data_IF_088176379726
#
_entry.id   IF_088176379726
#
_cell.length_a   1.000
_cell.length_b   1.000
_cell.length_c   1.000
_cell.angle_alpha   90.00
_cell.angle_beta   90.00
_cell.angle_gamma   90.00
#
_symmetry.space_group_name_H-M   'P 1'
#
loop_
_entity.id
_entity.type
_entity.pdbx_description
1 polymer ?
#
# COMPACT_ATOMS: atom_id res chain seq x y z
N UNK A 1 4.43 19.41 -13.56
CA UNK A 1 3.50 18.42 -13.77
C UNK A 1 2.35 18.56 -13.25
N UNK A 2 1.36 18.74 -13.44
CA UNK A 2 -0.13 18.40 -12.73
C UNK A 2 -0.69 17.01 -13.00
N UNK A 3 -0.45 16.62 -11.67
CA UNK A 3 -1.05 14.98 -11.08
C UNK A 3 -2.29 15.11 -11.49
N UNK A 4 -2.95 14.41 -12.53
CA UNK A 4 -4.17 14.08 -12.59
C UNK A 4 -4.80 13.29 -11.27
N UNK A 5 -5.31 14.05 -10.44
CA UNK A 5 -5.60 13.18 -9.02
C UNK A 5 -7.05 12.78 -9.56
N UNK A 6 -6.82 11.36 -9.43
CA UNK A 6 -8.23 10.46 -9.86
C UNK A 6 -9.00 10.58 -9.08
N UNK A 7 -10.31 11.28 -8.85
CA UNK A 7 -11.18 11.27 -7.80
C UNK A 7 -11.61 10.20 -6.81
N UNK A 8 -11.34 8.76 -7.38
CA UNK A 8 -11.62 7.39 -7.15
C UNK A 8 -11.37 7.07 -6.07
N UNK A 9 -11.44 7.02 -4.57
CA UNK A 9 -10.79 7.02 -3.64
C UNK A 9 -10.47 4.74 -4.23
N UNK A 10 -9.43 4.66 -3.54
CA UNK A 10 -8.48 3.15 -4.16
C UNK A 10 -9.77 2.18 -3.18
N UNK A 11 -10.00 1.66 -3.93
CA UNK A 11 -10.67 0.16 -3.25
C UNK A 11 -9.84 -0.90 -2.40
N UNK A 12 -10.62 -1.08 -1.46
CA UNK A 12 -9.92 -1.72 -0.80
C UNK A 12 -9.66 -3.18 -1.05
N UNK A 13 -8.34 -4.05 -1.28
CA UNK A 13 -8.29 -5.00 -1.74
C UNK A 13 -9.16 -6.05 -1.04
N UNK A 14 -9.91 -6.00 0.18
CA UNK A 14 -10.99 -6.61 0.62
C UNK A 14 -12.45 -6.97 0.73
N UNK A 15 -12.46 -5.62 -0.16
CA UNK A 15 -13.95 -4.98 -0.28
C UNK A 15 -14.51 -5.80 -1.43
N UNK A 16 -16.23 -6.26 -1.17
CA UNK A 16 -17.04 -6.75 -2.21
C UNK A 16 -16.31 -5.67 -3.36
N UNK A 17 -16.68 -6.82 -4.69
CA UNK A 17 -16.41 -5.69 -5.98
C UNK A 17 -17.52 -5.35 -6.62
N UNK A 18 -18.37 -4.18 -6.31
CA UNK A 18 -19.21 -3.61 -6.87
C UNK A 18 -19.52 -3.13 -7.80
N UNK A 19 -19.99 -2.95 -8.80
CA UNK A 19 -20.03 -2.04 -10.27
C UNK A 19 -21.12 -0.91 -9.87
N UNK A 20 -20.72 0.12 -9.48
CA UNK A 20 -22.39 1.67 -9.57
C UNK A 20 -23.44 0.63 -8.47
N UNK A 21 -22.88 0.20 -7.42
CA UNK A 21 -23.15 -0.58 -6.53
C UNK A 21 -24.21 -2.13 -7.05
N UNK A 22 -24.10 -2.87 -8.08
CA UNK A 22 -25.04 -3.74 -8.39
C UNK A 22 -23.67 -5.00 -8.17
N UNK A 23 -24.46 -6.27 -7.47
CA UNK A 23 -23.44 -7.18 -7.17
C UNK A 23 -23.53 -8.15 -8.65
N UNK A 24 -22.49 -9.41 -8.47
CA UNK A 24 -22.84 -10.39 -9.56
C UNK A 24 -23.93 -10.85 -9.76
N UNK A 25 -24.69 -10.94 -8.34
CA UNK A 25 -25.90 -11.87 -8.45
C UNK A 25 -27.36 -10.56 -9.20
N UNK A 26 -26.82 -9.50 -9.14
CA UNK A 26 -28.19 -8.63 -9.47
C UNK A 26 -27.86 -8.59 -11.26
N UNK A 27 -27.07 -8.54 -11.48
CA UNK A 27 -26.21 -8.18 -12.98
C UNK A 27 -26.81 -9.63 -13.78
N UNK A 28 -26.73 -10.98 -13.29
CA UNK A 28 -27.40 -12.02 -13.58
C UNK A 28 -29.11 -12.02 -13.35
N UNK A 29 -29.93 -11.43 -12.61
CA UNK A 29 -31.08 -11.73 -12.50
C UNK A 29 -31.48 -10.60 -13.37
N UNK A 30 -30.81 -9.07 -13.80
CA UNK A 30 -31.50 -8.66 -15.02
C UNK A 30 -31.13 -9.05 -15.72
N UNK A 31 -30.18 -9.64 -16.26
CA UNK A 31 -29.79 -10.37 -17.63
C UNK A 31 -30.76 -11.68 -17.92
N UNK A 32 -31.55 -12.53 -16.74
CA UNK A 32 -32.56 -13.41 -17.43
C UNK A 32 -33.46 -13.06 -17.17
N UNK A 33 -34.05 -11.71 -16.64
CA UNK A 33 -35.15 -10.53 -16.92
C UNK A 33 -35.05 -10.23 -17.75
N UNK A 34 -33.92 -9.67 -18.65
CA UNK A 34 -34.35 -9.28 -20.13
C UNK A 34 -34.60 -10.38 -20.99
N UNK A 35 -33.55 -11.40 -20.89
CA UNK A 35 -33.76 -12.75 -21.47
C UNK A 35 -35.68 -13.47 -21.98
N UNK A 36 -36.25 -13.35 -20.23
CA UNK A 36 -37.75 -13.39 -20.23
C UNK A 36 -38.30 -12.17 -21.04
N UNK A 37 -38.29 -10.87 -21.45
CA UNK A 37 -38.84 -10.05 -21.82
C UNK A 37 -38.69 -9.74 -23.33
N UNK A 38 -37.53 -10.71 -23.74
CA UNK A 38 -37.20 -11.02 -25.33
C UNK A 38 -38.19 -12.29 -25.63
N UNK A 39 -38.09 -13.14 -24.99
CA UNK A 39 -38.83 -14.15 -25.42
C UNK A 39 -40.56 -13.80 -25.53
N UNK A 40 -40.66 -13.36 -24.34
CA UNK A 40 -42.59 -12.65 -24.12
C UNK A 40 -43.04 -11.67 -25.60
N UNK A 41 -41.97 -10.66 -26.07
CA UNK A 41 -42.05 -9.92 -27.29
C UNK A 41 -41.32 -10.61 -28.37
N UNK A 42 -41.30 -11.89 -28.53
CA UNK A 42 -40.99 -12.31 -29.52
C UNK A 42 -39.53 -11.85 -30.07
N UNK A 43 -38.86 -11.24 -29.74
CA UNK A 43 -37.11 -10.64 -30.08
C UNK A 43 -36.15 -11.49 -30.05
N UNK A 44 -36.08 -11.85 -31.62
CA UNK A 44 -34.91 -13.13 -32.10
C UNK A 44 -33.37 -12.09 -31.77
N UNK A 45 -32.49 -12.62 -31.17
CA UNK A 45 -31.10 -12.16 -30.98
C UNK A 45 -30.87 -12.59 -32.10
N UNK A 46 -29.95 -11.47 -33.02
CA UNK A 46 -29.53 -11.67 -34.22
C UNK A 46 -27.74 -10.80 -33.97
N UNK A 47 -27.07 -11.85 -34.81
CA UNK A 47 -25.19 -12.02 -35.04
C UNK A 47 -24.78 -11.79 -36.32
N UNK A 48 -24.00 -11.28 -36.36
CA UNK A 48 -23.20 -10.98 -38.03
C UNK A 48 -23.59 -9.47 -38.34
N UNK A 49 -22.52 -9.61 -39.47
CA UNK A 49 -22.29 -8.00 -40.19
C UNK A 49 -23.38 -7.44 -40.82
N UNK A 50 -24.25 -6.42 -40.51
CA UNK A 50 -25.03 -5.91 -41.16
C UNK A 50 -26.53 -5.95 -40.79
N UNK A 51 -26.60 -7.03 -39.44
CA UNK A 51 -27.74 -6.92 -38.69
C UNK A 51 -27.94 -5.97 -37.52
N UNK A 52 -29.01 -5.01 -37.38
CA UNK A 52 -28.82 -4.44 -36.28
C UNK A 52 -29.73 -4.93 -35.23
N UNK A 53 -28.63 -4.82 -34.16
CA UNK A 53 -29.22 -5.49 -32.54
C UNK A 53 -30.21 -4.74 -32.22
N UNK A 54 -31.43 -5.22 -31.38
CA UNK A 54 -32.72 -4.27 -30.97
C UNK A 54 -32.06 -3.77 -29.63
N UNK A 55 -32.45 -2.89 -29.10
CA UNK A 55 -32.04 -2.48 -27.64
C UNK A 55 -31.77 -3.02 -26.76
N UNK A 56 -32.99 -3.60 -26.34
CA UNK A 56 -32.89 -4.91 -25.18
C UNK A 56 -31.41 -6.10 -25.26
N UNK A 57 -31.18 -6.51 -26.91
CA UNK A 57 -30.43 -6.99 -27.05
C UNK A 57 -28.55 -6.60 -26.88
N UNK A 58 -28.66 -5.09 -27.11
CA UNK A 58 -27.68 -4.78 -26.64
C UNK A 58 -27.72 -4.00 -25.11
N UNK A 59 -28.67 -3.99 -24.03
CA UNK A 59 -28.99 -4.38 -22.75
C UNK A 59 -27.96 -5.61 -22.17
N UNK A 60 -28.52 -6.39 -22.72
CA UNK A 60 -28.05 -7.72 -22.54
C UNK A 60 -26.58 -7.95 -22.68
N UNK A 61 -26.09 -7.91 -23.72
CA UNK A 61 -24.60 -8.07 -24.12
C UNK A 61 -23.77 -6.88 -23.20
N UNK A 62 -24.17 -5.72 -22.83
CA UNK A 62 -23.79 -4.88 -22.02
C UNK A 62 -23.42 -5.74 -20.84
N UNK A 63 -24.87 -6.01 -20.40
CA UNK A 63 -24.77 -6.67 -18.70
C UNK A 63 -23.59 -7.67 -18.79
N UNK A 64 -23.52 -8.52 -20.21
CA UNK A 64 -23.05 -9.94 -20.02
C UNK A 64 -21.43 -9.22 -19.74
N UNK A 65 -21.27 -8.21 -21.11
CA UNK A 65 -19.70 -7.46 -20.75
C UNK A 65 -19.34 -7.24 -19.33
N UNK A 66 -20.41 -6.49 -18.84
CA UNK A 66 -20.12 -5.94 -17.41
C UNK A 66 -19.73 -6.92 -16.30
N UNK A 67 -20.39 -8.13 -16.23
CA UNK A 67 -20.24 -9.35 -15.55
C UNK A 67 -19.15 -10.18 -15.74
N UNK A 68 -19.18 -10.50 -17.27
CA UNK A 68 -17.21 -10.92 -17.36
C UNK A 68 -16.16 -9.65 -16.79
N UNK A 69 -15.94 -8.17 -17.01
CA UNK A 69 -15.53 -7.70 -16.29
C UNK A 69 -15.20 -7.98 -15.06
N UNK A 70 -16.35 -7.78 -14.41
CA UNK A 70 -16.43 -8.08 -12.90
C UNK A 70 -15.61 -9.18 -12.00
N UNK A 71 -16.14 -10.47 -12.92
CA UNK A 71 -14.95 -11.44 -13.02
C UNK A 71 -13.60 -11.63 -12.88
N UNK A 72 -13.40 -10.84 -14.10
CA UNK A 72 -12.15 -10.52 -14.04
C UNK A 72 -11.38 -9.59 -13.08
N UNK A 73 -11.85 -8.61 -12.45
CA UNK A 73 -11.32 -7.81 -11.40
C UNK A 73 -11.42 -8.94 -10.31
N UNK A 74 -12.64 -9.78 -10.01
CA UNK A 74 -12.49 -10.79 -8.70
C UNK A 74 -11.41 -11.72 -8.69
N UNK A 75 -10.70 -12.19 -9.56
CA UNK A 75 -9.68 -13.10 -10.27
C UNK A 75 -7.96 -12.17 -10.15
N UNK A 76 -8.15 -11.18 -10.33
CA UNK A 76 -7.18 -9.94 -10.00
C UNK A 76 -7.09 -9.64 -8.53
N UNK A 77 -8.04 -9.19 -7.96
CA UNK A 77 -7.96 -9.28 -5.93
C UNK A 77 -7.45 -10.23 -5.58
N UNK A 78 -8.15 -11.89 -6.35
CA UNK A 78 -7.09 -12.52 -5.79
C UNK A 78 -6.36 -13.40 -5.84
N UNK A 79 -5.56 -12.60 -7.46
CA UNK A 79 -4.18 -13.20 -7.30
C UNK A 79 -3.44 -12.33 -6.23
N UNK A 80 -4.02 -11.50 -6.28
CA UNK A 80 -3.07 -9.51 -5.18
C UNK A 80 -3.04 -10.12 -4.49
N UNK A 81 -4.16 -10.82 -3.61
CA UNK A 81 -3.86 -10.66 -2.08
C UNK A 81 -4.31 -9.76 -1.41
N UNK A 82 -3.96 -10.10 -0.34
CA UNK A 82 -4.45 -8.95 1.01
C UNK A 82 -3.43 -8.30 0.99
N UNK A 83 -1.39 -8.55 0.98
CA UNK A 83 -0.40 -8.11 1.75
C UNK A 83 0.18 -6.94 0.36
N UNK A 84 -0.36 -7.25 -0.70
CA UNK A 84 0.01 -6.46 -1.59
C UNK A 84 -1.00 -5.70 -2.92
N UNK A 85 -0.15 -4.59 -3.70
CA UNK A 85 -1.45 -3.58 -3.83
C UNK A 85 -0.97 -3.64 -6.21
N UNK A 86 -0.03 -4.32 -6.15
CA UNK A 86 0.04 -4.81 -7.44
C UNK A 86 1.16 -5.71 -7.88
N UNK A 87 0.84 -6.56 -8.94
CA UNK A 87 1.71 -7.90 -9.15
C UNK A 87 1.63 -8.10 -10.79
N UNK A 88 3.27 -8.48 -11.39
CA UNK A 88 2.77 -8.40 -12.99
C UNK A 88 2.12 -9.59 -13.15
N UNK A 89 1.80 -9.52 -14.69
CA UNK A 89 0.95 -10.41 -15.49
C UNK A 89 1.70 -12.02 -16.10
N UNK A 90 2.92 -11.77 -16.09
CA UNK A 90 3.80 -12.98 -16.42
C UNK A 90 4.49 -13.65 -15.28
N UNK A 91 4.97 -12.88 -13.83
CA UNK A 91 4.90 -13.57 -13.17
C UNK A 91 4.48 -13.43 -11.82
N UNK A 92 3.10 -13.60 -11.28
CA UNK A 92 2.25 -13.42 -10.42
C UNK A 92 2.61 -13.12 -9.10
N UNK A 93 3.78 -13.35 -8.67
CA UNK A 93 4.37 -13.14 -7.75
C UNK A 93 5.44 -11.57 -7.51
N UNK A 94 5.99 -11.17 -8.53
CA UNK A 94 6.68 -10.39 -8.62
C UNK A 94 5.26 -8.98 -8.57
N UNK A 95 5.89 -7.55 -7.41
CA UNK A 95 5.23 -6.39 -7.18
C UNK A 95 5.81 -5.37 -8.08
N UNK A 96 5.08 -4.61 -8.99
CA UNK A 96 5.48 -3.70 -9.29
C UNK A 96 6.43 -2.15 -8.46
N UNK A 97 7.47 -2.44 -8.99
CA UNK A 97 8.49 -1.26 -7.91
C UNK A 97 9.20 -0.37 -8.69
N UNK A 98 9.30 1.00 -7.85
CA UNK A 98 9.99 2.06 -8.99
C UNK A 98 11.51 1.83 -8.75
N UNK A 99 12.27 1.49 -9.62
CA UNK A 99 13.44 1.32 -10.46
C UNK A 99 14.87 2.64 -10.21
N UNK A 100 15.61 1.89 -9.39
CA UNK A 100 16.85 3.21 -9.51
C UNK A 100 17.30 4.02 -10.69
N UNK A 101 17.51 2.98 -12.02
CA UNK A 101 17.36 3.22 -13.08
C UNK A 101 16.88 4.03 -14.03
N UNK A 102 15.73 4.64 -13.33
CA UNK A 102 14.78 6.22 -14.06
C UNK A 102 15.46 7.03 -14.28
N UNK A 103 16.94 7.31 -14.82
CA UNK A 103 17.64 8.42 -15.53
C UNK A 103 16.65 9.61 -15.70
N UNK A 104 15.69 8.96 -16.31
CA UNK A 104 14.74 9.70 -17.45
C UNK A 104 13.63 9.93 -16.38
N UNK A 105 13.31 9.64 -14.75
CA UNK A 105 12.38 10.33 -14.21
C UNK A 105 10.88 10.15 -14.65
N UNK A 106 10.65 9.22 -15.68
CA UNK A 106 9.50 8.93 -16.46
C UNK A 106 8.90 8.26 -15.44
N UNK A 107 8.83 7.60 -13.82
CA UNK A 107 8.32 7.32 -13.26
C UNK A 107 7.43 5.80 -13.54
N UNK A 108 8.18 4.96 -14.45
CA UNK A 108 7.83 4.05 -14.78
C UNK A 108 7.85 2.45 -13.82
N UNK A 109 6.93 2.13 -13.15
CA UNK A 109 6.85 0.35 -12.15
C UNK A 109 7.11 -0.48 -13.13
N UNK A 110 8.46 -1.36 -12.45
CA UNK A 110 8.76 -2.56 -13.51
C UNK A 110 8.62 -3.23 -12.37
N UNK A 111 8.24 -4.36 -12.77
CA UNK A 111 7.80 -6.28 -11.93
C UNK A 111 9.14 -6.36 -11.24
N UNK A 112 9.62 -6.04 -9.79
CA UNK A 112 10.65 -6.73 -9.29
C UNK A 112 10.41 -7.05 -7.95
N UNK A 113 11.17 -7.84 -7.55
CA UNK A 113 11.56 -8.52 -6.30
C UNK A 113 12.52 -7.25 -5.39
N UNK A 114 12.43 -7.12 -3.77
CA UNK A 114 13.42 -6.65 -3.42
C UNK A 114 13.62 -7.54 -2.36
N UNK A 115 15.24 -8.03 -2.81
CA UNK A 115 15.96 -8.65 -2.22
C UNK A 115 16.75 -8.18 -0.98
N UNK A 116 16.98 -8.38 0.43
CA UNK A 116 18.13 -8.27 0.87
C UNK A 116 19.07 -9.12 1.67
N UNK A 117 19.93 -9.11 1.90
CA UNK A 117 21.60 -9.58 1.66
C UNK A 117 22.03 -8.93 3.45
N UNK A 118 22.17 -9.59 4.39
CA UNK A 118 23.22 -9.80 5.20
C UNK A 118 24.28 -10.32 5.21
N UNK A 119 25.22 -9.46 6.20
CA UNK A 119 26.31 -10.06 5.54
C UNK A 119 27.15 -9.94 7.47
N UNK A 120 28.09 -10.44 7.34
CA UNK A 120 28.73 -10.52 8.52
C UNK A 120 30.37 -11.29 8.61
N UNK A 121 31.33 -10.43 8.97
CA UNK A 121 32.61 -10.68 8.79
C UNK A 121 33.09 -11.26 7.18
N UNK A 122 32.63 -10.42 6.10
CA UNK A 122 32.62 -10.57 4.87
C UNK A 122 32.17 -11.92 4.41
N UNK A 123 31.36 -12.64 4.96
CA UNK A 123 30.27 -13.83 4.56
C UNK A 123 28.96 -13.04 4.56
N UNK A 124 28.32 -13.65 3.31
CA UNK A 124 27.06 -13.72 3.55
C UNK A 124 26.13 -14.41 4.28
N UNK A 125 25.62 -14.13 5.09
CA UNK A 125 24.87 -15.47 6.21
C UNK A 125 23.37 -15.27 6.25
N UNK A 126 22.84 -14.12 5.22
CA UNK A 126 21.46 -14.62 4.98
C UNK A 126 20.63 -13.83 4.14
N UNK A 127 20.14 -14.33 2.89
CA UNK A 127 19.46 -13.63 2.18
C UNK A 127 17.75 -13.35 2.28
N UNK A 128 16.92 -12.76 2.35
CA UNK A 128 15.43 -12.41 2.10
C UNK A 128 15.07 -12.04 0.74
N UNK A 129 13.67 -12.25 0.22
CA UNK A 129 13.01 -12.06 -0.72
C UNK A 129 11.62 -11.58 -0.45
N UNK A 130 11.52 -10.32 -0.53
CA UNK A 130 9.97 -9.87 0.13
C UNK A 130 9.52 -9.03 -1.37
N UNK A 131 8.15 -8.89 -1.74
CA UNK A 131 7.11 -8.21 -2.59
C UNK A 131 7.13 -6.80 -2.16
N UNK A 132 7.65 -6.38 -1.06
CA UNK A 132 7.90 -4.89 -0.06
C UNK A 132 8.63 -3.83 -0.97
N UNK A 133 7.89 -3.15 -1.19
CA UNK A 133 8.59 -1.75 -2.12
C UNK A 133 9.78 -1.10 -0.92
N UNK A 134 9.44 -1.18 0.37
CA UNK A 134 10.32 -0.37 0.96
C UNK A 134 11.06 -1.38 1.97
N UNK A 135 11.77 -1.00 2.56
CA UNK A 135 12.91 -2.24 3.54
C UNK A 135 12.73 -2.30 4.83
N UNK A 136 11.12 -1.29 5.23
CA UNK A 136 10.63 -1.36 6.63
C UNK A 136 10.56 -2.76 7.43
N UNK A 137 9.53 -3.30 6.25
CA UNK A 137 8.95 -4.70 6.67
C UNK A 137 10.02 -5.78 6.66
N UNK A 138 11.21 -5.72 6.09
CA UNK A 138 12.27 -6.43 5.65
C UNK A 138 13.30 -7.04 6.54
N UNK A 139 13.92 -5.69 8.12
CA UNK A 139 14.51 -6.17 8.57
C UNK A 139 14.24 -7.12 9.44
N UNK A 140 12.89 -7.33 10.25
CA UNK A 140 12.86 -7.86 11.36
C UNK A 140 12.89 -9.56 11.04
N UNK A 141 12.03 -9.91 9.73
CA UNK A 141 12.24 -11.20 9.21
C UNK A 141 13.88 -11.96 8.73
N UNK A 142 14.63 -10.73 8.42
CA UNK A 142 16.23 -11.13 8.89
C UNK A 142 16.93 -11.67 9.31
N UNK A 143 16.31 -10.88 10.78
CA UNK A 143 17.07 -11.07 12.31
C UNK A 143 16.54 -12.29 13.63
N UNK A 144 15.27 -12.40 12.78
CA UNK A 144 14.34 -13.71 13.52
C UNK A 144 14.73 -14.95 12.53
N UNK A 145 15.27 -14.55 11.52
CA UNK A 145 15.86 -15.85 10.53
C UNK A 145 17.01 -16.08 10.80
N UNK A 146 17.80 -14.98 11.32
CA UNK A 146 19.46 -15.67 11.72
C UNK A 146 19.17 -15.86 13.00
N UNK A 147 18.24 -15.12 14.41
CA UNK A 147 17.93 -16.22 15.49
C UNK A 147 17.60 -17.25 15.68
N UNK A 148 16.46 -17.76 14.80
CA UNK A 148 16.31 -19.18 14.47
C UNK A 148 17.84 -20.35 13.80
N UNK A 149 18.42 -19.51 13.07
CA UNK A 149 19.56 -20.34 12.17
C UNK A 149 20.66 -20.78 13.49
N UNK A 150 21.25 -19.69 14.46
CA UNK A 150 22.53 -19.38 15.18
C UNK A 150 21.88 -19.93 16.55
N UNK A 151 20.54 -19.58 16.78
CA UNK A 151 19.99 -20.11 18.17
C UNK A 151 20.13 -18.84 19.54
N UNK A 152 20.87 -17.82 18.90
CA UNK A 152 21.59 -16.77 19.10
C UNK A 152 20.82 -15.15 19.10
N UNK A 153 20.60 -14.17 19.73
CA UNK A 153 20.41 -13.33 19.45
C UNK A 153 21.43 -12.02 18.91
N UNK A 154 21.72 -11.98 17.68
CA UNK A 154 22.48 -11.07 17.85
C UNK A 154 23.26 -9.48 18.48
N UNK A 155 24.52 -9.05 18.68
CA UNK A 155 24.90 -7.78 19.79
C UNK A 155 24.57 -6.81 19.29
N UNK A 156 24.92 -6.85 17.52
CA UNK A 156 24.57 -5.33 17.09
C UNK A 156 23.92 -5.52 15.43
N UNK A 157 23.35 -4.57 14.83
CA UNK A 157 23.23 -4.56 13.78
C UNK A 157 23.42 -3.22 12.84
N UNK A 158 24.33 -2.91 11.97
CA UNK A 158 24.23 -1.89 10.89
C UNK A 158 23.83 -1.52 9.62
N UNK A 159 22.35 -0.81 9.61
CA UNK A 159 22.02 -1.05 8.55
C UNK A 159 21.39 0.72 7.63
N UNK A 160 20.75 0.99 6.35
CA UNK A 160 20.21 2.25 5.87
C UNK A 160 18.99 2.39 6.71
N UNK A 161 19.18 3.91 6.25
CA UNK A 161 17.45 4.51 6.36
C UNK A 161 16.99 4.43 6.09
N UNK A 162 16.43 3.38 4.78
CA UNK A 162 15.44 2.65 4.20
C UNK A 162 14.82 1.76 5.81
N UNK A 163 15.53 0.97 6.35
CA UNK A 163 15.35 0.13 7.70
C UNK A 163 14.90 1.20 8.98
N UNK A 164 14.92 2.51 8.88
CA UNK A 164 14.36 3.36 10.10
C UNK A 164 13.32 3.04 10.28
N UNK A 165 12.33 2.71 10.92
CA UNK A 165 10.66 2.54 11.50
C UNK A 165 10.37 2.32 12.98
N UNK A 166 9.77 3.12 13.24
CA UNK A 166 9.51 3.15 14.42
C UNK A 166 9.46 0.97 15.27
N UNK A 167 8.44 0.92 14.31
CA UNK A 167 8.19 -0.87 14.34
C UNK A 167 9.86 -1.45 14.67
N UNK A 168 10.84 -1.23 13.59
CA UNK A 168 12.08 -1.80 13.35
C UNK A 168 12.52 -1.27 15.19
N UNK A 169 12.63 -0.23 15.62
CA UNK A 169 13.54 0.09 16.08
C UNK A 169 12.80 -0.09 17.49
N UNK A 170 12.04 -0.16 17.99
CA UNK A 170 11.17 -0.52 18.84
C UNK A 170 11.92 -2.31 19.08
N UNK A 171 11.68 -3.71 18.07
CA UNK A 171 12.12 -4.59 17.83
C UNK A 171 13.36 -4.88 18.50
N UNK A 172 14.36 -3.63 17.99
CA UNK A 172 15.82 -3.91 18.67
C UNK A 172 16.05 -3.78 19.93
N UNK A 173 15.77 -2.46 20.59
CA UNK A 173 15.43 -2.27 21.86
C UNK A 173 14.83 -3.24 22.96
N UNK A 174 13.91 -3.88 22.66
CA UNK A 174 13.13 -4.80 23.15
C UNK A 174 14.15 -5.92 23.38
N UNK A 175 15.19 -6.30 22.31
CA UNK A 175 15.62 -7.93 22.08
C UNK A 175 17.11 -6.91 22.30
N UNK A 176 17.26 -5.82 22.75
CA UNK A 176 19.17 -5.52 23.28
C UNK A 176 19.93 -5.75 22.04
N UNK A 177 19.53 -4.94 21.26
CA UNK A 177 20.03 -5.58 19.95
C UNK A 177 21.17 -3.50 19.79
N UNK A 178 21.80 -3.65 19.85
CA UNK A 178 22.64 -2.20 19.79
C UNK A 178 22.69 -1.80 17.78
N UNK A 179 21.71 -1.24 17.61
CA UNK A 179 21.09 -0.49 16.26
C UNK A 179 22.33 0.78 15.63
N UNK A 180 23.01 0.49 14.44
CA UNK A 180 23.43 1.78 13.78
C UNK A 180 22.83 2.10 12.58
N UNK A 181 21.52 2.57 12.95
CA UNK A 181 20.53 2.58 11.83
C UNK A 181 20.71 4.32 11.69
N UNK A 182 20.75 5.01 10.08
CA UNK A 182 20.86 6.42 10.19
C UNK A 182 18.99 6.77 10.32
N UNK A 183 18.84 7.87 11.06
CA UNK A 183 17.53 8.42 10.48
C UNK A 183 17.02 8.94 9.12
N UNK A 184 15.97 8.99 8.66
CA UNK A 184 15.85 9.26 7.35
C UNK A 184 16.19 10.92 6.34
N UNK A 185 15.81 11.26 7.39
CA UNK A 185 15.88 13.16 7.59
C UNK A 185 17.23 13.18 7.94
N UNK A 186 17.69 12.93 8.57
CA UNK A 186 19.09 13.40 9.14
C UNK A 186 20.10 13.89 8.17
N UNK A 187 19.90 13.92 7.05
CA UNK A 187 20.80 15.03 5.97
C UNK A 187 19.86 16.33 6.33
N UNK A 188 18.45 16.08 6.22
CA UNK A 188 17.87 17.38 5.65
C UNK A 188 17.75 18.10 7.10
N UNK A 189 18.15 17.20 8.58
CA UNK A 189 17.82 18.48 9.73
C UNK A 189 19.19 19.06 10.14
N UNK A 190 20.17 18.82 9.00
CA UNK A 190 21.73 19.64 8.60
C UNK A 190 20.87 21.21 8.62
N UNK A 191 19.93 21.35 7.48
CA UNK A 191 19.17 22.10 6.91
C UNK A 191 19.06 23.17 7.51
N UNK A 192 19.77 25.05 7.40
CA UNK A 192 18.90 25.81 7.77
C UNK A 192 17.01 25.75 7.94
N UNK A 193 16.93 25.32 6.98
CA UNK A 193 15.45 25.05 5.97
C UNK A 193 14.49 24.34 6.44
N UNK A 194 15.13 23.23 7.19
CA UNK A 194 14.34 22.17 8.08
C UNK A 194 14.14 22.57 9.40
N UNK A 195 15.57 23.09 9.83
CA UNK A 195 15.24 23.91 11.70
C UNK A 195 14.43 25.09 11.74
N UNK A 196 14.10 25.65 9.98
CA UNK A 196 13.20 27.27 10.18
C UNK A 196 11.62 26.05 9.75
N UNK A 197 11.90 24.98 9.49
CA UNK A 197 10.44 24.80 9.05
C UNK A 197 9.03 24.70 9.94
N UNK A 198 7.96 25.82 9.94
CA UNK A 198 6.97 25.96 10.46
C UNK A 198 6.03 25.05 10.85
N UNK A 199 5.77 24.46 9.99
CA UNK A 199 5.01 22.95 9.72
C UNK A 199 5.55 21.89 10.49
N UNK A 200 7.00 22.07 11.52
CA UNK A 200 7.26 20.69 12.11
C UNK A 200 6.60 21.23 13.49
N UNK A 201 6.03 20.08 14.01
CA UNK A 201 5.96 20.49 15.57
C UNK A 201 7.25 20.49 17.19
N UNK A 202 8.35 19.44 16.43
CA UNK A 202 9.44 19.93 17.12
C UNK A 202 10.27 21.13 16.59
N UNK A 203 9.78 21.78 15.52
CA UNK A 203 10.35 23.64 15.55
C UNK A 203 9.88 24.52 16.70
N UNK A 204 8.35 24.05 16.95
CA UNK A 204 7.42 24.85 17.61
C UNK A 204 7.85 24.93 19.51
N UNK A 205 7.70 26.39 19.63
CA UNK A 205 7.65 26.51 20.95
C UNK A 205 6.80 25.99 21.63
N UNK A 206 6.95 25.25 23.58
CA UNK A 206 6.36 24.15 23.83
C UNK A 206 6.01 24.93 25.28
N UNK A 207 4.61 25.25 25.79
CA UNK A 207 4.15 25.29 26.73
C UNK A 207 3.43 24.79 27.74
N UNK A 208 3.74 24.43 29.15
CA UNK A 208 2.83 23.58 30.36
C UNK A 208 1.51 24.50 30.10
N UNK A 209 -0.08 23.87 30.24
CA UNK A 209 -0.29 24.43 30.40
C UNK A 209 -1.50 23.45 31.31
N UNK A 210 -2.03 23.55 32.79
CA UNK A 210 -3.00 22.86 33.34
C UNK A 210 -2.08 21.69 33.08
N UNK A 211 -1.18 21.30 33.30
CA UNK A 211 -0.29 19.77 33.16
C UNK A 211 -0.16 19.29 31.84
N UNK A 212 -0.60 19.68 30.59
CA UNK A 212 -0.56 19.51 29.65
C UNK A 212 -0.28 20.28 28.50
N UNK A 213 0.79 19.46 27.66
CA UNK A 213 1.79 19.92 26.63
C UNK A 213 1.23 20.70 25.39
N UNK A 214 1.24 21.88 25.67
CA UNK A 214 0.76 22.75 24.32
C UNK A 214 1.75 22.90 23.38
N UNK A 215 1.81 22.97 22.09
CA UNK A 215 2.48 23.54 20.77
C UNK A 215 1.85 25.14 20.58
N UNK A 216 2.58 25.91 20.26
CA UNK A 216 2.35 27.06 19.90
C UNK A 216 3.64 27.35 18.12
N UNK A 217 2.41 27.64 17.49
CA UNK A 217 2.20 27.72 15.80
C UNK A 217 3.14 28.85 15.79
N UNK A 218 3.65 28.87 14.54
CA UNK A 218 4.62 30.19 14.26
C UNK A 218 3.60 31.67 14.32
N UNK A 219 1.87 31.14 13.90
CA UNK A 219 1.44 32.15 14.16
C UNK A 219 0.51 33.05 15.53
N UNK A 220 1.33 31.73 16.36
CA UNK A 220 0.95 32.46 18.02
C UNK A 220 -0.22 31.69 18.23
N UNK A 221 -0.95 30.28 17.89
CA UNK A 221 -1.46 30.06 17.71
C UNK A 221 -1.49 28.80 18.96
N UNK A 222 -2.41 28.68 20.02
CA UNK A 222 -2.26 27.27 20.84
C UNK A 222 -2.60 25.79 20.12
N UNK A 223 -2.19 24.93 19.70
CA UNK A 223 -2.30 23.62 19.55
C UNK A 223 -2.52 22.49 20.59
N UNK A 224 -3.30 22.30 20.96
CA UNK A 224 -3.91 21.38 21.95
C UNK A 224 -3.94 19.71 21.08
N UNK A 225 -3.59 19.05 22.18
CA UNK A 225 -3.98 17.59 21.97
C UNK A 225 -5.47 17.49 22.03
N UNK A 226 -5.99 16.71 20.95
CA UNK A 226 -7.46 16.65 20.61
C UNK A 226 -7.79 15.00 20.89
N UNK A 227 -7.13 14.29 20.56
CA UNK A 227 -7.50 12.94 20.24
C UNK A 227 -6.12 11.89 19.92
N UNK A 228 -5.81 10.74 20.85
CA UNK A 228 -4.78 10.04 20.68
C UNK A 228 -5.86 9.04 19.03
N UNK A 229 -4.62 8.79 18.15
CA UNK A 229 -5.58 7.74 17.07
C UNK A 229 -4.70 6.43 16.85
N UNK A 230 -5.20 5.20 17.26
CA UNK A 230 -4.36 4.47 16.70
C UNK A 230 -4.61 3.58 15.54
N UNK A 231 -3.52 3.17 14.91
CA UNK A 231 -3.85 2.43 13.19
C UNK A 231 -2.93 1.17 13.62
N UNK A 232 -3.58 0.23 13.25
CA UNK A 232 -2.99 -1.14 13.31
C UNK A 232 -2.48 -1.38 12.32
N UNK A 233 -1.23 -1.74 11.14
CA UNK A 233 -0.81 -2.15 10.23
C UNK A 233 -0.07 -3.49 10.62
N UNK A 234 0.14 -4.40 9.73
CA UNK A 234 1.02 -5.77 9.81
C UNK A 234 1.20 -5.94 11.78
N UNK A 235 0.23 -5.81 12.03
CA UNK A 235 0.53 -6.51 13.28
C UNK A 235 1.43 -5.98 14.63
N UNK A 236 1.49 -4.15 14.40
CA UNK A 236 2.21 -3.17 15.13
C UNK A 236 0.59 -2.28 14.92
N UNK A 237 0.70 -1.93 16.11
CA UNK A 237 -0.29 -0.74 16.52
C UNK A 237 0.55 0.75 16.50
N UNK A 238 0.79 1.66 15.61
CA UNK A 238 1.30 2.82 15.35
C UNK A 238 0.38 4.35 16.38
N UNK A 239 0.62 4.64 17.25
CA UNK A 239 -0.24 5.49 17.79
C UNK A 239 0.14 7.09 17.26
N UNK A 240 -0.62 7.91 17.05
CA UNK A 240 -0.96 9.21 16.58
C UNK A 240 -1.32 10.27 17.87
N UNK A 241 -0.76 11.31 18.09
CA UNK A 241 -1.19 12.41 18.76
C UNK A 241 -1.78 13.00 18.43
N UNK A 242 -2.84 14.23 17.89
CA UNK A 242 -3.58 14.67 17.26
C UNK A 242 -3.75 15.74 17.77
#
# INVERSE_FOLDING_TARGET
RKRKITKHKKLSNNCIIEIDNCSPLELLKLQKNLMAIADGEGIAFVNGKGKRKSKLQQLYEELEHCGQRLMGYKECFKIMGKDRNSYSKTDLEATFMRMKEDHMLNGQLKPAYNVQIAVENYFIVHGYVSNDRTDYNTLIPVLEKHKKAFGEVLEEVTADSGYCSEKNLLYLEENKIDSYIKLQDHEKRKTRAYSKDIGKYYNMKTTVFEDEQVYICHDGRELRHINTEKKKQNGYTQTYEV
#
